data_IF_388483904643
#
_entry.id   IF_388483904643
#
_cell.length_a   1.000
_cell.length_b   1.000
_cell.length_c   1.000
_cell.angle_alpha   90.00
_cell.angle_beta   90.00
_cell.angle_gamma   90.00
#
_symmetry.space_group_name_H-M   'P 1'
#
loop_
_entity.id
_entity.type
_entity.pdbx_description
1 polymer ?
#
# COMPACT_ATOMS: atom_id res chain seq x y z
N UNK A 1 13.36 -21.02 14.85
CA UNK A 1 13.35 -20.60 12.98
C UNK A 1 13.61 -18.48 13.73
N UNK A 2 14.64 -18.19 13.21
CA UNK A 2 14.28 -16.92 13.20
C UNK A 2 13.16 -16.43 12.39
N UNK A 3 12.26 -15.38 13.35
CA UNK A 3 10.98 -15.17 12.83
C UNK A 3 11.40 -13.70 12.22
N UNK A 4 11.36 -13.53 10.37
CA UNK A 4 11.64 -12.43 9.89
C UNK A 4 10.53 -11.30 10.07
N UNK A 5 11.28 -10.48 10.74
CA UNK A 5 10.45 -9.09 11.46
C UNK A 5 10.58 -8.10 10.25
N UNK A 6 8.68 -9.12 9.88
CA UNK A 6 8.14 -7.72 8.44
C UNK A 6 8.29 -6.26 9.24
N UNK A 7 8.39 -5.47 8.74
CA UNK A 7 7.19 -3.96 9.15
C UNK A 7 6.11 -3.71 8.08
N UNK A 8 5.22 -3.33 8.30
CA UNK A 8 3.88 -3.57 7.56
C UNK A 8 3.76 -1.91 7.09
N UNK A 9 4.51 -0.89 7.56
CA UNK A 9 4.85 0.10 6.48
C UNK A 9 6.27 -0.37 4.98
N UNK A 10 7.20 -0.71 5.61
CA UNK A 10 8.09 -1.62 4.70
C UNK A 10 7.74 -2.30 3.46
N UNK A 11 6.96 -3.01 4.07
CA UNK A 11 6.06 -3.67 3.15
C UNK A 11 5.04 -3.15 2.04
N UNK A 12 3.97 -2.37 2.52
CA UNK A 12 3.35 -1.58 2.38
C UNK A 12 4.04 -0.69 0.93
N UNK A 13 4.93 -0.06 1.36
CA UNK A 13 5.55 0.78 0.47
C UNK A 13 6.84 0.22 -0.77
N UNK A 14 7.25 -1.30 -0.43
CA UNK A 14 7.71 -1.85 -1.66
C UNK A 14 6.15 -2.53 -2.54
N UNK A 15 5.18 -2.80 -2.05
CA UNK A 15 3.98 -3.07 -2.65
C UNK A 15 3.36 -1.63 -3.79
N UNK A 16 3.46 -0.53 -3.51
CA UNK A 16 3.23 0.50 -4.16
C UNK A 16 4.03 1.17 -4.86
N UNK A 17 5.41 0.73 -4.60
CA UNK A 17 6.39 1.07 -5.66
C UNK A 17 6.56 -0.05 -6.79
N UNK A 18 6.25 -1.43 -6.42
CA UNK A 18 5.99 -1.96 -7.78
C UNK A 18 4.82 -2.49 -8.18
N UNK A 19 3.77 -1.69 -7.47
CA UNK A 19 2.17 -1.56 -8.23
C UNK A 19 2.17 -0.07 -9.03
N UNK A 20 2.80 0.83 -8.63
CA UNK A 20 2.78 2.03 -10.01
C UNK A 20 3.36 1.72 -11.40
N UNK A 21 4.64 0.75 -10.97
CA UNK A 21 5.16 0.58 -12.36
C UNK A 21 4.17 -0.16 -13.65
N UNK A 22 3.08 -0.71 -12.93
CA UNK A 22 1.71 -1.13 -13.71
C UNK A 22 0.55 -0.82 -14.04
N UNK A 23 0.78 0.82 -13.48
CA UNK A 23 -0.57 1.59 -13.26
C UNK A 23 -0.13 2.52 -14.67
N UNK A 24 -1.05 3.05 -15.46
CA UNK A 24 -1.41 3.70 -16.21
C UNK A 24 -1.07 5.34 -15.61
N UNK A 25 -0.72 6.71 -15.96
CA UNK A 25 -1.15 7.92 -15.40
C UNK A 25 -2.56 8.35 -15.16
N UNK A 26 -3.00 8.76 -14.66
CA UNK A 26 -4.34 9.25 -14.50
C UNK A 26 -5.63 8.56 -13.93
N UNK A 27 -5.09 6.71 -14.08
CA UNK A 27 -5.74 6.13 -13.34
C UNK A 27 -6.16 6.26 -11.90
N UNK A 28 -7.16 5.84 -11.16
CA UNK A 28 -7.94 6.18 -9.55
C UNK A 28 -8.24 4.64 -9.10
N UNK A 29 -7.68 4.93 -7.92
CA UNK A 29 -7.77 3.75 -6.39
C UNK A 29 -8.21 5.12 -5.64
N UNK A 30 -9.10 3.90 -4.96
CA UNK A 30 -9.34 4.38 -3.71
C UNK A 30 -8.55 3.40 -2.06
N UNK A 31 -8.35 3.76 -1.30
CA UNK A 31 -7.09 3.56 -0.46
C UNK A 31 -7.79 1.93 -0.10
N UNK A 32 -8.91 1.98 -0.16
CA UNK A 32 -9.54 0.31 -0.13
C UNK A 32 -9.14 -0.58 -1.08
N UNK A 33 -9.28 -0.88 -2.24
CA UNK A 33 -9.10 -0.96 -3.39
C UNK A 33 -7.65 -1.54 -3.54
N UNK A 34 -6.65 -0.53 -3.26
CA UNK A 34 -5.05 -0.28 -2.64
C UNK A 34 -4.65 -1.26 -1.54
N UNK A 35 -5.38 -1.37 -0.17
CA UNK A 35 -5.55 -2.33 0.97
C UNK A 35 -5.80 -3.52 0.03
N UNK A 36 -6.63 -3.87 -0.25
CA UNK A 36 -7.20 -5.52 -0.99
C UNK A 36 -6.44 -5.83 -1.91
N UNK A 37 -5.51 -4.96 -2.88
CA UNK A 37 -4.58 -5.46 -3.44
C UNK A 37 -3.43 -5.97 -2.85
N UNK A 38 -2.68 -4.72 -2.07
CA UNK A 38 -1.82 -5.27 -0.76
C UNK A 38 -1.92 -6.79 -0.54
N UNK A 39 -3.35 -6.91 0.44
CA UNK A 39 -3.66 -8.43 0.77
C UNK A 39 -3.58 -9.61 0.01
N UNK A 40 -3.37 -9.11 -0.90
CA UNK A 40 -3.10 -10.38 -2.07
C UNK A 40 -2.15 -10.46 -2.98
N UNK A 41 -1.12 -9.63 -2.53
CA UNK A 41 -0.15 -9.37 -2.66
C UNK A 41 0.89 -9.87 -1.93
N UNK A 42 2.59 -10.54 -2.41
CA UNK A 42 3.11 -11.08 -1.93
C UNK A 42 3.84 -10.57 -0.95
N UNK A 43 4.17 -9.20 -0.70
CA UNK A 43 3.98 -8.21 0.35
C UNK A 43 3.03 -8.32 1.23
N UNK A 44 2.00 -9.04 1.56
CA UNK A 44 0.99 -9.13 3.01
C UNK A 44 1.71 -10.53 3.39
N UNK A 45 1.88 -10.17 4.76
CA UNK A 45 2.65 -11.39 5.45
C UNK A 45 1.71 -11.69 6.77
N UNK A 46 1.30 -13.16 6.79
CA UNK A 46 0.40 -13.71 7.96
C UNK A 46 0.28 -12.66 8.89
N UNK A 47 1.92 -12.12 9.65
CA UNK A 47 1.80 -11.71 10.72
C UNK A 47 1.41 -9.86 11.18
N UNK A 48 0.62 -10.04 9.99
CA UNK A 48 0.52 -8.19 10.00
C UNK A 48 -1.19 -8.36 9.89
N UNK A 49 -1.82 -9.89 10.19
CA UNK A 49 -3.16 -9.99 10.40
C UNK A 49 -3.26 -9.92 11.91
N UNK A 50 -2.39 -9.98 12.46
CA UNK A 50 -2.67 -9.94 14.60
C UNK A 50 -2.38 -8.37 14.49
N UNK A 51 -1.43 -7.16 13.67
CA UNK A 51 -1.38 -5.84 14.20
C UNK A 51 -2.95 -5.38 14.12
N UNK A 52 -2.66 -4.48 15.81
CA UNK A 52 -4.13 -3.31 16.03
C UNK A 52 -4.37 -2.10 15.20
N UNK A 53 -3.51 -1.74 14.28
CA UNK A 53 -3.10 -1.04 13.33
C UNK A 53 -4.25 -1.40 11.81
N UNK A 54 -5.02 -0.86 10.90
CA UNK A 54 -5.54 -1.22 9.77
C UNK A 54 -4.33 -0.51 9.04
N UNK A 55 -4.34 -1.78 7.80
CA UNK A 55 -3.43 -1.60 6.70
C UNK A 55 -4.16 -0.02 5.65
N UNK A 56 -5.07 0.51 5.84
CA UNK A 56 -5.34 1.87 5.14
C UNK A 56 -4.12 2.73 5.56
N UNK A 57 -3.90 3.02 7.05
CA UNK A 57 -2.65 4.13 7.55
C UNK A 57 -1.31 3.90 6.59
N UNK A 58 -0.72 2.28 6.77
CA UNK A 58 0.09 2.24 5.56
C UNK A 58 0.53 2.36 4.78
N UNK A 59 -1.31 2.35 3.57
CA UNK A 59 -0.93 2.49 2.72
C UNK A 59 -1.09 3.70 2.42
N UNK A 60 -1.83 4.87 3.20
CA UNK A 60 -1.93 5.90 2.77
C UNK A 60 -0.16 6.56 3.29
N UNK A 61 0.18 6.11 4.09
CA UNK A 61 1.42 6.54 4.29
C UNK A 61 2.63 6.15 3.33
N UNK A 62 2.59 4.88 2.37
CA UNK A 62 3.17 4.62 1.69
C UNK A 62 2.78 5.32 -0.20
N UNK A 63 1.54 6.04 -0.04
CA UNK A 63 1.42 6.82 -1.20
C UNK A 63 1.80 8.06 -0.87
N UNK A 64 1.96 8.48 0.00
CA UNK A 64 2.42 9.56 0.65
C UNK A 64 3.97 9.42 0.38
N UNK A 65 4.88 8.92 0.13
CA UNK A 65 6.25 8.68 0.12
C UNK A 65 6.31 8.17 -1.18
N UNK A 66 5.86 7.57 -1.90
CA UNK A 66 6.45 7.32 -3.07
C UNK A 66 6.07 8.71 -3.59
N UNK A 67 5.43 9.55 -4.04
CA UNK A 67 5.62 11.23 -4.25
C UNK A 67 4.73 10.76 -5.73
N UNK A 68 4.13 9.49 -6.51
CA UNK A 68 3.54 9.36 -7.55
C UNK A 68 2.47 9.30 -7.51
N UNK A 69 1.35 9.63 -7.27
CA UNK A 69 0.06 9.80 -6.53
C UNK A 69 -0.42 11.30 -5.88
N UNK A 70 -1.19 11.67 -6.32
CA UNK A 70 -2.63 12.51 -6.42
C UNK A 70 -3.47 12.23 -5.57
N UNK A 71 -3.83 12.73 -4.23
CA UNK A 71 -5.35 12.53 -3.69
C UNK A 71 -6.30 13.33 -4.06
N UNK A 72 -6.98 13.09 -5.07
CA UNK A 72 -8.61 13.91 -5.62
C UNK A 72 -9.24 14.27 -4.41
N UNK A 73 -9.03 13.23 -3.36
CA UNK A 73 -10.17 13.34 -2.12
C UNK A 73 -9.57 12.30 -0.80
N UNK A 74 -10.42 12.47 0.10
CA UNK A 74 -9.83 11.88 1.19
C UNK A 74 -9.99 10.52 0.57
N UNK A 75 -8.94 9.84 1.02
CA UNK A 75 -8.88 8.16 0.64
C UNK A 75 -9.52 7.74 -0.89
N UNK A 76 -9.14 8.91 -2.09
CA UNK A 76 -8.70 8.58 -3.14
C UNK A 76 -7.83 9.51 -4.09
N UNK A 77 -6.74 8.18 -4.47
CA UNK A 77 -6.08 8.48 -5.41
C UNK A 77 -5.62 8.61 -6.26
N UNK A 78 -5.26 9.45 -7.22
CA UNK A 78 -4.81 9.33 -8.88
C UNK A 78 -3.25 9.16 -9.06
N UNK A 79 -2.63 7.83 -9.76
CA UNK A 79 -1.21 7.91 -10.27
C UNK A 79 -0.97 9.47 -11.03
N UNK A 80 -0.37 9.96 -10.77
CA UNK A 80 0.96 11.32 -11.21
C UNK A 80 0.90 10.34 -13.03
#
# INVERSE_FOLDING_TARGET
MLKEKYSLNAETLNFITEFEKTVESGKVYTTQELVDLFEKSPFNKEQFDTYKKPKNNSIWYALKRSGNWTMLKRGVYQKK
#
